data_IF_190200500078
#
_entry.id   IF_190200500078
#
_cell.length_a   1.000
_cell.length_b   1.000
_cell.length_c   1.000
_cell.angle_alpha   90.00
_cell.angle_beta   90.00
_cell.angle_gamma   90.00
#
_symmetry.space_group_name_H-M   'P 1'
#
loop_
_entity.id
_entity.type
_entity.pdbx_description
1 polymer ?
#
# COMPACT_ATOMS: atom_id res chain seq x y z
N UNK A 1 4.36 25.26 -36.43
CA UNK A 1 4.98 24.83 -35.82
C UNK A 1 4.62 23.89 -34.53
N UNK A 2 4.98 22.25 -34.98
CA UNK A 2 4.64 21.26 -34.20
C UNK A 2 5.64 21.48 -32.91
N UNK A 3 4.49 21.42 -32.17
CA UNK A 3 4.97 20.98 -30.57
C UNK A 3 5.30 19.54 -30.42
N UNK A 4 6.83 19.30 -30.47
CA UNK A 4 7.43 18.12 -30.32
C UNK A 4 6.69 17.37 -28.31
N UNK A 5 5.63 16.61 -29.27
CA UNK A 5 5.07 15.71 -27.94
C UNK A 5 6.80 14.89 -26.96
N UNK A 6 6.67 15.54 -25.70
CA UNK A 6 7.65 15.26 -24.85
C UNK A 6 7.07 13.60 -24.49
N UNK A 7 8.02 12.63 -24.61
CA UNK A 7 7.69 11.42 -24.76
C UNK A 7 8.20 11.30 -23.06
N UNK A 8 7.08 11.12 -22.16
CA UNK A 8 7.55 11.10 -20.52
C UNK A 8 8.49 9.94 -20.28
N UNK A 9 9.72 10.48 -19.71
CA UNK A 9 11.06 9.27 -19.39
C UNK A 9 10.03 8.44 -18.53
N UNK A 10 10.21 7.37 -18.32
CA UNK A 10 9.93 6.42 -17.33
C UNK A 10 10.96 6.41 -16.62
N UNK A 11 11.10 6.95 -15.08
CA UNK A 11 12.51 6.36 -14.39
C UNK A 11 12.56 4.80 -14.51
N UNK A 12 12.80 4.10 -15.18
CA UNK A 12 13.61 2.66 -15.54
C UNK A 12 14.27 2.18 -15.24
N UNK A 13 15.11 1.09 -15.19
CA UNK A 13 15.92 0.77 -14.77
C UNK A 13 16.30 -0.73 -16.33
N UNK A 14 17.34 -0.78 -16.96
CA UNK A 14 17.12 -2.09 -17.52
C UNK A 14 16.88 -3.60 -17.08
N UNK A 15 16.75 -3.57 -15.66
CA UNK A 15 16.28 -4.69 -14.49
C UNK A 15 14.76 -4.48 -14.99
N UNK A 16 14.21 -4.00 -15.36
CA UNK A 16 12.49 -3.93 -15.09
C UNK A 16 11.81 -3.87 -16.18
N UNK A 17 12.91 -4.18 -17.34
CA UNK A 17 12.56 -4.69 -18.47
C UNK A 17 11.93 -6.14 -18.43
N UNK A 18 12.48 -6.89 -18.11
CA UNK A 18 11.81 -8.66 -17.65
C UNK A 18 10.18 -8.28 -17.35
N UNK A 19 10.38 -7.23 -16.15
CA UNK A 19 8.61 -7.69 -15.30
C UNK A 19 7.45 -6.41 -16.71
N UNK A 20 8.34 -5.64 -16.85
CA UNK A 20 7.37 -4.74 -17.83
C UNK A 20 6.92 -5.69 -19.22
N UNK A 21 7.99 -6.38 -19.86
CA UNK A 21 7.22 -7.26 -20.91
C UNK A 21 6.35 -8.42 -20.66
N UNK A 22 6.66 -8.99 -19.17
CA UNK A 22 5.77 -9.55 -19.07
C UNK A 22 4.26 -9.37 -18.54
N UNK A 23 4.28 -7.89 -17.68
CA UNK A 23 3.13 -7.11 -17.72
C UNK A 23 2.50 -6.52 -19.29
N UNK A 24 3.30 -6.46 -20.41
CA UNK A 24 2.62 -5.76 -21.14
C UNK A 24 2.20 -6.95 -22.06
N UNK A 25 2.46 -7.95 -22.02
CA UNK A 25 2.43 -9.35 -22.25
C UNK A 25 0.88 -9.94 -22.08
N UNK A 26 0.91 -9.72 -20.44
CA UNK A 26 -0.56 -9.89 -19.99
C UNK A 26 -1.48 -9.44 -20.32
N UNK A 27 -1.56 -7.84 -20.49
CA UNK A 27 -2.12 -7.07 -20.73
C UNK A 27 -2.59 -6.98 -22.19
N UNK A 28 -1.82 -7.60 -23.42
CA UNK A 28 -2.19 -7.72 -24.78
C UNK A 28 -3.34 -8.98 -24.55
N UNK A 29 -2.80 -10.04 -23.73
CA UNK A 29 -3.66 -11.56 -23.32
C UNK A 29 -4.97 -11.21 -23.33
N UNK A 30 -5.03 -10.26 -22.01
CA UNK A 30 -6.13 -9.88 -21.42
C UNK A 30 -7.01 -9.26 -22.18
N UNK A 31 -6.55 -8.08 -22.81
CA UNK A 31 -7.61 -7.34 -23.71
C UNK A 31 -8.17 -7.60 -25.24
N UNK A 32 -7.48 -9.16 -25.76
CA UNK A 32 -7.79 -10.13 -26.49
C UNK A 32 -8.86 -11.09 -25.89
N UNK A 33 -8.64 -11.16 -24.49
CA UNK A 33 -10.01 -11.67 -24.13
C UNK A 33 -11.09 -11.52 -23.98
N UNK A 34 -11.13 -9.80 -23.31
CA UNK A 34 -11.98 -8.60 -23.72
C UNK A 34 -12.77 -8.88 -25.19
N UNK A 35 -12.03 -8.66 -26.05
CA UNK A 35 -12.44 -8.55 -27.43
C UNK A 35 -13.28 -9.60 -27.89
N UNK A 36 -12.94 -11.18 -27.37
CA UNK A 36 -13.24 -12.22 -27.65
C UNK A 36 -14.66 -12.23 -27.38
N UNK A 37 -14.51 -11.81 -25.77
CA UNK A 37 -15.85 -11.95 -24.96
C UNK A 37 -16.88 -11.37 -25.56
N UNK A 38 -16.60 -9.72 -26.01
CA UNK A 38 -17.47 -9.17 -26.97
C UNK A 38 -17.79 -10.06 -28.18
N UNK A 39 -16.80 -9.88 -28.96
CA UNK A 39 -17.24 -11.05 -30.25
C UNK A 39 -18.56 -11.78 -30.01
N UNK A 40 -17.94 -12.69 -28.67
CA UNK A 40 -19.23 -13.96 -28.58
C UNK A 40 -20.45 -13.16 -27.92
N UNK A 41 -20.36 -12.20 -27.39
CA UNK A 41 -21.82 -11.28 -26.90
C UNK A 41 -22.64 -10.79 -28.40
N UNK A 42 -21.83 -10.49 -29.15
CA UNK A 42 -22.19 -9.95 -30.36
C UNK A 42 -22.97 -10.97 -31.37
N UNK A 43 -22.37 -11.87 -31.20
CA UNK A 43 -22.80 -13.52 -31.87
C UNK A 43 -24.21 -14.47 -31.54
N UNK A 44 -24.20 -14.10 -30.04
CA UNK A 44 -25.30 -14.66 -29.11
C UNK A 44 -26.50 -14.15 -29.15
N UNK A 45 -27.93 -14.83 -29.07
CA UNK A 45 -29.19 -14.09 -29.28
C UNK A 45 -29.37 -13.18 -27.94
N UNK A 46 -30.37 -12.15 -28.65
CA UNK A 46 -30.77 -11.11 -27.53
C UNK A 46 -31.21 -11.76 -26.29
N UNK A 47 -31.16 -11.08 -25.18
CA UNK A 47 -32.11 -11.57 -23.86
C UNK A 47 -31.33 -12.57 -23.00
N UNK A 48 -29.97 -13.61 -23.64
CA UNK A 48 -29.37 -14.27 -22.83
C UNK A 48 -28.69 -13.92 -21.57
N UNK A 49 -28.09 -13.81 -20.11
CA UNK A 49 -27.53 -13.09 -19.41
C UNK A 49 -25.88 -13.41 -19.90
N UNK A 50 -25.39 -12.30 -19.65
CA UNK A 50 -23.86 -12.28 -20.18
C UNK A 50 -22.91 -12.97 -19.63
N UNK A 51 -22.47 -13.80 -20.12
CA UNK A 51 -20.92 -14.06 -19.23
C UNK A 51 -20.25 -13.63 -19.65
N UNK A 52 -19.09 -13.32 -18.61
CA UNK A 52 -17.84 -12.32 -18.94
C UNK A 52 -16.98 -13.50 -19.29
N UNK A 53 -17.18 -14.55 -19.47
CA UNK A 53 -16.13 -15.74 -20.03
C UNK A 53 -16.19 -15.99 -21.17
N UNK A 54 -17.50 -15.49 -22.06
CA UNK A 54 -17.82 -15.89 -23.13
C UNK A 54 -16.71 -16.12 -24.46
N UNK A 55 -16.84 -17.32 -24.94
CA UNK A 55 -15.71 -17.34 -25.98
C UNK A 55 -16.25 -17.54 -27.02
N UNK A 56 -15.72 -16.96 -28.62
CA UNK A 56 -16.53 -17.45 -29.40
C UNK A 56 -16.13 -18.90 -29.84
N UNK A 57 -17.14 -19.34 -31.13
CA UNK A 57 -16.79 -20.22 -31.92
C UNK A 57 -16.33 -20.93 -33.00
N UNK A 58 -16.16 -21.86 -33.42
CA UNK A 58 -15.78 -22.14 -34.42
C UNK A 58 -14.13 -21.46 -35.08
N UNK A 59 -14.60 -21.10 -36.05
CA UNK A 59 -13.14 -20.51 -37.12
C UNK A 59 -12.26 -19.27 -35.96
N UNK A 60 -13.31 -18.26 -35.74
CA UNK A 60 -13.31 -17.26 -34.99
C UNK A 60 -12.54 -17.50 -33.47
N UNK A 61 -12.85 -18.56 -33.25
CA UNK A 61 -12.21 -19.31 -31.70
C UNK A 61 -10.61 -19.37 -31.76
N UNK A 62 -10.75 -20.36 -33.49
CA UNK A 62 -9.31 -20.59 -33.75
C UNK A 62 -8.33 -19.28 -33.93
N UNK A 63 -8.41 -18.39 -34.05
CA UNK A 63 -8.32 -16.54 -34.79
C UNK A 63 -7.75 -16.31 -33.51
N UNK A 64 -8.18 -16.50 -32.23
CA UNK A 64 -8.36 -16.37 -31.15
C UNK A 64 -7.74 -17.14 -30.38
N UNK A 65 -7.30 -18.04 -30.30
CA UNK A 65 -6.05 -19.00 -29.95
C UNK A 65 -5.24 -19.34 -30.94
N UNK A 66 -4.84 -18.77 -31.95
CA UNK A 66 -3.74 -18.64 -33.13
C UNK A 66 -2.87 -17.09 -31.93
N UNK A 67 -4.04 -16.53 -32.44
CA UNK A 67 -3.34 -14.79 -31.60
C UNK A 67 -2.71 -14.71 -29.91
N UNK A 68 -3.10 -15.59 -29.18
CA UNK A 68 -2.78 -15.47 -28.07
C UNK A 68 -1.59 -16.35 -27.71
N UNK A 69 -1.70 -18.14 -28.96
CA UNK A 69 -0.52 -18.75 -28.93
C UNK A 69 0.97 -17.73 -29.59
N UNK A 70 0.62 -16.72 -30.26
CA UNK A 70 1.49 -15.83 -31.23
C UNK A 70 2.33 -15.23 -29.43
N UNK A 71 1.06 -14.03 -29.03
CA UNK A 71 1.24 -13.62 -28.25
C UNK A 71 2.11 -13.75 -27.19
N UNK A 72 1.81 -15.24 -26.76
CA UNK A 72 2.50 -16.22 -25.30
C UNK A 72 3.57 -16.58 -25.78
N UNK A 73 4.22 -16.95 -26.74
CA UNK A 73 5.05 -17.41 -27.28
C UNK A 73 6.00 -16.06 -27.74
N UNK A 74 6.28 -15.19 -28.15
CA UNK A 74 6.64 -14.12 -28.01
C UNK A 74 7.10 -13.61 -26.35
N UNK A 75 6.31 -13.22 -25.81
CA UNK A 75 6.38 -13.00 -24.11
C UNK A 75 7.41 -13.86 -23.47
N UNK A 76 7.12 -15.44 -24.22
CA UNK A 76 8.27 -16.27 -23.19
C UNK A 76 9.42 -16.25 -23.96
N UNK A 77 9.94 -15.61 -25.16
CA UNK A 77 10.71 -15.61 -25.42
C UNK A 77 11.31 -14.21 -25.61
N UNK A 78 10.78 -12.89 -25.32
CA UNK A 78 11.60 -11.97 -24.56
C UNK A 78 11.88 -12.11 -23.40
N UNK A 79 10.86 -13.12 -22.01
CA UNK A 79 11.71 -13.53 -21.11
C UNK A 79 12.95 -14.26 -20.90
N UNK A 80 12.66 -15.09 -21.50
CA UNK A 80 14.41 -16.24 -21.64
C UNK A 80 15.51 -15.79 -21.99
N UNK A 81 15.44 -14.07 -23.10
CA UNK A 81 16.49 -13.31 -23.53
C UNK A 81 17.32 -12.46 -22.24
N UNK A 82 15.91 -11.90 -21.64
CA UNK A 82 16.06 -11.05 -20.74
C UNK A 82 16.64 -11.48 -19.51
N UNK A 83 16.16 -12.85 -19.17
CA UNK A 83 16.86 -13.68 -18.23
C UNK A 83 18.43 -13.59 -18.07
N UNK A 84 18.75 -14.04 -19.23
CA UNK A 84 20.31 -13.41 -19.30
C UNK A 84 20.99 -12.40 -19.68
N UNK A 85 20.41 -11.26 -19.41
CA UNK A 85 21.07 -10.27 -19.16
C UNK A 85 21.61 -10.08 -17.64
N UNK A 86 22.81 -9.66 -17.36
CA UNK A 86 23.14 -9.94 -16.12
C UNK A 86 22.67 -8.14 -15.20
N UNK A 87 21.69 -8.50 -14.32
CA UNK A 87 21.15 -7.46 -14.03
C UNK A 87 21.71 -7.49 -12.57
N UNK A 88 22.99 -6.44 -12.57
CA UNK A 88 23.35 -5.96 -11.44
C UNK A 88 21.90 -5.46 -10.82
N UNK A 89 21.63 -5.37 -9.60
CA UNK A 89 20.69 -4.14 -9.00
C UNK A 89 21.65 -3.21 -8.62
N UNK A 90 21.65 -1.73 -8.74
CA UNK A 90 22.33 -0.67 -8.73
C UNK A 90 21.73 -0.61 -6.64
N UNK A 91 23.26 -0.31 -6.55
CA UNK A 91 22.97 -0.27 -4.88
C UNK A 91 22.19 0.35 -4.04
N UNK A 92 21.52 1.68 -4.88
CA UNK A 92 20.65 2.80 -4.59
C UNK A 92 19.93 3.00 -5.77
N UNK A 93 18.51 2.65 -5.96
CA UNK A 93 17.66 3.01 -6.36
C UNK A 93 16.85 4.76 -6.67
N UNK A 94 16.79 5.00 -7.65
CA UNK A 94 16.31 6.52 -7.50
C UNK A 94 14.87 6.79 -7.31
N UNK A 95 14.86 8.28 -6.54
CA UNK A 95 13.50 8.01 -5.62
C UNK A 95 12.15 7.99 -6.66
N UNK A 96 12.28 8.62 -7.89
CA UNK A 96 11.48 8.67 -8.77
C UNK A 96 11.14 6.95 -9.22
N UNK A 97 11.82 6.18 -9.26
CA UNK A 97 11.88 4.93 -9.57
C UNK A 97 10.91 3.95 -8.37
N UNK A 98 11.26 4.45 -7.62
CA UNK A 98 10.72 3.71 -6.23
C UNK A 98 9.18 4.33 -6.16
N UNK A 99 9.50 5.21 -6.22
CA UNK A 99 7.70 6.43 -6.53
C UNK A 99 7.17 5.60 -7.43
N UNK A 100 7.52 5.45 -8.88
CA UNK A 100 7.01 4.98 -9.79
C UNK A 100 6.37 2.85 -9.43
N UNK A 101 7.42 2.19 -8.77
CA UNK A 101 6.94 0.97 -8.59
C UNK A 101 5.76 0.85 -7.51
N UNK A 102 6.14 1.51 -6.63
CA UNK A 102 5.18 2.00 -5.21
C UNK A 102 3.69 2.28 -5.99
N UNK A 103 3.59 3.34 -6.99
CA UNK A 103 2.61 3.36 -7.37
C UNK A 103 1.77 2.25 -8.09
N UNK A 104 2.75 1.95 -9.01
CA UNK A 104 2.28 0.35 -10.06
C UNK A 104 1.99 -0.96 -8.76
N UNK A 105 2.39 -1.16 -8.29
CA UNK A 105 2.14 -1.93 -6.63
C UNK A 105 0.66 -1.53 -6.20
N UNK A 106 0.69 -0.37 -5.79
CA UNK A 106 -0.71 0.21 -5.15
C UNK A 106 -1.88 -0.11 -6.00
N UNK A 107 -1.61 -0.53 -7.46
CA UNK A 107 -2.84 -0.34 -7.96
C UNK A 107 -3.01 -1.75 -8.75
N UNK A 108 -1.88 -2.28 -8.91
CA UNK A 108 -1.23 -3.78 -9.61
C UNK A 108 -1.04 -4.96 -8.96
N UNK A 109 -0.30 -4.66 -7.34
CA UNK A 109 0.03 -5.61 -7.16
C UNK A 109 -0.01 -6.96 -6.71
N UNK A 110 -1.25 -6.70 -6.41
CA UNK A 110 -1.44 -8.15 -6.04
C UNK A 110 -1.83 -9.07 -8.01
N UNK A 111 -1.92 -8.32 -9.06
CA UNK A 111 -1.46 -9.13 -9.68
C UNK A 111 -0.44 -9.38 -10.51
N UNK A 112 0.59 -8.55 -10.22
CA UNK A 112 1.77 -8.62 -9.96
C UNK A 112 2.56 -9.90 -8.90
N UNK A 113 1.93 -10.08 -7.69
CA UNK A 113 2.54 -10.76 -6.45
C UNK A 113 1.93 -12.28 -7.41
N UNK A 114 0.48 -12.33 -7.91
CA UNK A 114 0.18 -13.63 -8.69
C UNK A 114 0.66 -13.98 -9.79
N UNK A 115 1.15 -13.14 -11.04
CA UNK A 115 1.77 -13.33 -12.04
C UNK A 115 3.16 -13.77 -11.54
N UNK A 116 3.83 -13.50 -10.57
CA UNK A 116 4.83 -13.53 -10.05
C UNK A 116 6.25 -12.59 -10.81
N UNK A 117 5.79 -11.63 -11.30
CA UNK A 117 6.26 -10.78 -11.84
C UNK A 117 7.35 -10.05 -11.07
N UNK A 118 8.66 -9.75 -11.57
CA UNK A 118 9.66 -9.40 -10.85
C UNK A 118 9.53 -7.68 -10.57
N UNK A 119 8.58 -6.74 -10.57
CA UNK A 119 7.92 -5.43 -10.32
C UNK A 119 7.46 -5.64 -9.12
N UNK A 120 6.76 -6.92 -8.39
CA UNK A 120 6.32 -6.96 -7.60
C UNK A 120 7.44 -6.59 -6.63
N UNK A 121 6.88 -5.86 -5.35
CA UNK A 121 7.56 -5.39 -4.72
C UNK A 121 7.88 -6.69 -3.40
N UNK A 122 8.50 -7.05 -3.04
CA UNK A 122 8.62 -8.12 -1.44
C UNK A 122 8.61 -6.85 -0.35
N UNK A 123 7.86 -7.64 0.81
CA UNK A 123 8.24 -7.05 2.00
C UNK A 123 9.43 -7.15 2.77
N UNK A 124 10.43 -5.71 3.02
CA UNK A 124 11.23 -6.00 4.24
C UNK A 124 11.33 -4.23 4.55
N UNK A 125 12.34 -4.70 5.79
CA UNK A 125 12.52 -3.12 6.29
C UNK A 125 13.76 -2.76 5.57
N UNK A 126 13.62 -1.69 5.79
CA UNK A 126 14.66 -0.25 5.18
C UNK A 126 15.05 0.51 6.00
N UNK A 127 15.89 0.99 6.34
CA UNK A 127 17.06 2.25 6.75
C UNK A 127 17.36 3.36 5.60
N UNK A 128 17.22 4.78 5.61
CA UNK A 128 17.94 5.33 4.68
C UNK A 128 17.87 4.83 2.72
N UNK A 129 16.47 4.72 3.06
CA UNK A 129 16.51 4.03 1.45
C UNK A 129 17.10 2.49 1.09
N UNK A 130 17.62 1.64 2.22
CA UNK A 130 18.78 0.44 1.82
C UNK A 130 17.43 -0.63 2.39
N UNK A 131 18.01 -1.99 1.96
CA UNK A 131 17.32 -2.86 2.42
C UNK A 131 18.19 -3.60 3.52
N UNK A 132 17.40 -3.54 4.53
CA UNK A 132 18.57 -4.07 6.18
C UNK A 132 18.32 -5.55 6.49
N UNK A 133 19.15 -5.93 6.47
CA UNK A 133 19.74 -7.66 6.41
C UNK A 133 19.75 -7.95 7.79
N UNK A 134 18.42 -8.90 8.10
CA UNK A 134 18.34 -9.35 9.12
C UNK A 134 18.90 -10.47 9.78
N UNK A 135 20.48 -10.56 9.18
CA UNK A 135 21.12 -11.24 9.99
C UNK A 135 21.50 -10.40 11.01
N UNK A 136 22.24 -11.36 12.42
CA UNK A 136 22.57 -10.51 13.59
C UNK A 136 23.56 -9.67 13.52
N UNK A 137 24.72 -10.23 13.06
CA UNK A 137 25.92 -9.37 12.60
C UNK A 137 25.81 -8.18 12.46
N UNK A 138 24.84 -8.00 10.65
CA UNK A 138 24.73 -7.12 9.94
C UNK A 138 23.46 -5.98 11.09
N UNK A 139 22.97 -6.38 11.33
CA UNK A 139 21.89 -5.70 12.37
C UNK A 139 22.51 -5.22 13.58
N UNK A 140 23.20 -5.34 13.79
CA UNK A 140 24.23 -4.52 15.73
C UNK A 140 25.30 -3.73 14.61
N UNK A 141 25.32 -3.58 13.01
CA UNK A 141 26.00 -2.69 12.92
C UNK A 141 25.27 -1.72 12.28
N UNK A 142 23.90 -1.53 12.41
CA UNK A 142 22.73 -0.45 11.52
C UNK A 142 21.92 -0.03 13.19
N UNK A 143 21.67 -0.98 14.29
CA UNK A 143 20.56 -0.75 15.13
C UNK A 143 21.03 -0.91 16.70
N UNK A 144 21.29 -0.09 17.34
CA UNK A 144 21.81 -0.11 18.87
C UNK A 144 20.66 -0.11 19.76
N UNK A 145 20.24 -0.90 20.88
CA UNK A 145 19.57 -0.01 22.32
C UNK A 145 18.22 -0.81 22.50
N UNK A 146 17.67 -1.19 23.29
CA UNK A 146 16.67 -1.71 23.60
C UNK A 146 15.01 -1.43 22.99
N UNK A 147 15.28 -0.33 22.24
CA UNK A 147 13.48 0.25 21.54
C UNK A 147 13.79 0.32 20.24
N UNK A 148 12.99 -0.32 19.50
CA UNK A 148 12.52 -0.31 18.09
C UNK A 148 11.31 0.65 17.57
N UNK A 149 12.19 1.66 16.41
CA UNK A 149 10.70 2.35 15.80
C UNK A 149 10.50 1.92 14.21
N UNK A 150 9.54 1.36 14.07
CA UNK A 150 8.60 1.18 12.66
C UNK A 150 8.19 2.13 12.28
N UNK A 151 7.90 2.69 11.01
CA UNK A 151 6.96 3.07 10.11
C UNK A 151 6.75 2.43 8.75
N UNK A 152 5.63 3.10 8.96
CA UNK A 152 4.33 2.17 7.73
C UNK A 152 3.68 2.78 6.91
N UNK A 153 4.34 3.53 5.85
CA UNK A 153 3.77 4.19 5.17
C UNK A 153 2.35 3.80 4.57
N UNK A 154 1.47 4.86 3.65
CA UNK A 154 0.32 4.47 2.73
C UNK A 154 0.33 3.84 1.60
N UNK A 155 -1.00 3.41 0.58
CA UNK A 155 -1.34 3.07 -0.61
C UNK A 155 -0.30 3.96 -1.44
N UNK A 156 0.09 3.32 -2.77
CA UNK A 156 0.98 3.76 -3.05
C UNK A 156 2.11 4.61 -3.03
N UNK A 157 2.84 4.71 -1.58
CA UNK A 157 3.65 5.28 -1.22
C UNK A 157 5.26 4.10 -0.93
N UNK A 158 6.45 4.52 -0.21
CA UNK A 158 7.60 3.61 -0.32
C UNK A 158 7.90 4.72 1.07
N UNK A 159 9.03 3.99 1.45
CA UNK A 159 10.24 4.53 2.78
C UNK A 159 10.01 5.93 2.60
N UNK A 160 11.34 5.95 1.27
CA UNK A 160 11.60 7.07 0.86
C UNK A 160 10.83 8.64 0.89
N UNK A 161 9.39 8.65 1.02
CA UNK A 161 7.92 9.38 0.92
C UNK A 161 7.68 9.99 2.30
N UNK A 162 8.62 9.39 3.58
CA UNK A 162 8.35 10.16 4.97
C UNK A 162 9.12 11.12 4.75
N UNK A 163 9.94 11.70 3.79
CA UNK A 163 10.72 13.11 3.54
C UNK A 163 9.75 13.74 2.85
N UNK A 164 9.15 15.10 3.79
CA UNK A 164 8.45 16.00 3.01
C UNK A 164 9.00 17.17 2.83
N UNK A 165 9.56 18.20 1.95
CA UNK A 165 10.69 18.99 2.33
C UNK A 165 11.50 18.82 3.16
N UNK A 166 11.15 19.89 4.65
CA UNK A 166 12.37 19.29 5.39
C UNK A 166 11.82 18.90 6.53
N UNK A 167 10.54 18.12 7.05
CA UNK A 167 10.14 17.65 7.35
C UNK A 167 10.24 15.88 7.00
N UNK A 168 10.45 15.45 8.22
CA UNK A 168 10.59 13.70 8.10
C UNK A 168 9.88 13.32 9.57
N UNK A 169 8.94 12.98 9.95
CA UNK A 169 8.62 12.16 11.14
C UNK A 169 9.22 11.00 12.12
N UNK A 170 9.55 10.62 10.99
CA UNK A 170 10.34 9.33 11.55
C UNK A 170 12.05 9.74 12.04
N UNK A 171 12.26 10.41 11.42
CA UNK A 171 13.67 11.00 11.74
C UNK A 171 13.28 11.80 13.18
N UNK A 172 12.44 12.67 13.14
CA UNK A 172 12.27 13.30 14.29
C UNK A 172 12.42 12.58 15.55
N UNK A 173 11.02 11.79 15.17
CA UNK A 173 10.94 10.79 16.34
C UNK A 173 12.41 9.67 16.52
N UNK A 174 12.52 9.57 15.68
CA UNK A 174 14.36 8.70 15.80
C UNK A 174 15.22 9.44 17.02
N UNK A 175 15.36 10.60 16.79
CA UNK A 175 16.26 12.13 17.37
C UNK A 175 15.88 11.88 18.72
N UNK A 176 14.17 12.10 19.20
CA UNK A 176 13.97 11.98 20.66
C UNK A 176 13.57 11.22 21.47
N UNK A 177 13.98 9.54 20.50
CA UNK A 177 14.13 8.67 21.04
C UNK A 177 15.30 8.06 21.40
N UNK A 178 16.43 9.06 20.76
CA UNK A 178 18.21 8.26 20.86
C UNK A 178 17.85 7.07 19.31
N UNK A 179 16.70 6.49 18.57
CA UNK A 179 17.30 4.99 17.88
C UNK A 179 16.76 5.36 16.49
N UNK A 180 17.77 4.64 15.44
CA UNK A 180 17.18 4.74 13.88
C UNK A 180 16.01 4.50 14.13
N UNK A 181 15.16 4.98 12.64
CA UNK A 181 14.06 4.75 12.27
C UNK A 181 13.94 3.68 11.52
N UNK A 182 13.17 2.62 11.25
CA UNK A 182 13.14 1.87 10.74
C UNK A 182 11.55 1.93 10.01
N UNK A 183 11.68 1.87 8.48
CA UNK A 183 10.86 1.67 7.57
C UNK A 183 10.49 0.30 6.80
N UNK A 184 9.13 0.15 6.71
CA UNK A 184 8.28 -0.75 5.95
C UNK A 184 8.32 -0.20 4.62
N UNK A 185 8.61 -1.31 3.20
CA UNK A 185 9.05 -1.13 1.96
C UNK A 185 7.71 -2.16 1.68
N UNK A 186 7.01 -2.11 1.23
CA UNK A 186 6.49 -3.63 0.95
C UNK A 186 4.91 -3.17 0.03
N UNK A 187 3.98 -4.36 -1.35
CA UNK A 187 3.21 -4.03 -1.68
C UNK A 187 1.88 -3.62 -1.33
N UNK A 188 1.47 -2.17 -1.28
CA UNK A 188 0.66 -1.84 -0.92
C UNK A 188 -0.87 -2.18 -1.76
N UNK A 189 -1.02 -3.06 -2.78
CA UNK A 189 -1.61 -3.67 -3.36
C UNK A 189 -2.48 -4.92 -2.94
N UNK A 190 -1.26 -5.68 -2.06
CA UNK A 190 -1.77 -7.13 -1.57
C UNK A 190 -3.14 -6.58 -0.45
N UNK A 191 -3.66 -7.26 0.11
CA UNK A 191 -4.69 -7.66 0.48
C UNK A 191 -4.42 -6.79 2.36
N UNK A 192 -4.56 -6.44 2.81
CA UNK A 192 -4.12 -5.59 4.53
C UNK A 192 -4.37 -6.64 5.23
N UNK A 193 -4.78 -8.31 5.38
CA UNK A 193 -4.84 -9.20 5.97
C UNK A 193 -3.32 -9.48 5.82
N UNK A 194 -3.34 -9.91 4.64
CA UNK A 194 -1.91 -10.31 3.80
C UNK A 194 -0.34 -9.43 4.07
N UNK A 195 -0.88 -9.03 4.18
CA UNK A 195 0.37 -7.48 4.95
C UNK A 195 0.66 -7.91 6.34
N UNK A 196 -0.54 -7.89 7.00
CA UNK A 196 0.12 -7.97 8.48
C UNK A 196 0.15 -9.17 8.40
N UNK A 197 -0.18 -10.09 7.85
CA UNK A 197 0.88 -11.51 8.39
C UNK A 197 2.22 -11.64 7.77
N UNK A 198 2.53 -11.21 6.95
CA UNK A 198 3.89 -11.34 6.34
C UNK A 198 4.52 -10.40 7.48
N UNK A 199 4.11 -8.86 7.95
CA UNK A 199 4.89 -8.34 8.82
C UNK A 199 4.32 -8.80 10.19
N UNK A 200 3.60 -9.05 11.17
CA UNK A 200 3.78 -9.88 12.11
C UNK A 200 4.94 -11.09 11.95
N UNK A 201 5.28 -11.79 11.12
CA UNK A 201 6.24 -12.77 11.24
C UNK A 201 7.65 -12.07 10.63
N UNK A 202 7.53 -10.81 9.95
CA UNK A 202 8.86 -10.08 9.93
C UNK A 202 9.70 -9.57 10.84
N UNK A 203 8.50 -8.76 11.71
CA UNK A 203 8.58 -8.44 13.25
C UNK A 203 9.15 -9.39 14.25
N UNK A 204 8.47 -10.63 14.13
CA UNK A 204 9.02 -12.04 15.41
C UNK A 204 10.20 -12.15 14.70
N UNK A 205 10.94 -12.00 13.53
CA UNK A 205 11.78 -12.74 13.08
C UNK A 205 13.30 -11.61 13.45
N UNK A 206 12.69 -10.14 13.25
CA UNK A 206 12.97 -9.06 13.85
C UNK A 206 13.50 -9.18 15.43
N UNK A 207 13.27 -9.33 15.87
CA UNK A 207 12.99 -8.96 17.78
C UNK A 207 13.79 -10.01 17.85
N UNK A 208 13.66 -11.60 17.05
CA UNK A 208 14.62 -12.69 18.04
C UNK A 208 15.92 -12.65 17.69
N UNK A 209 16.22 -11.39 16.60
CA UNK A 209 17.90 -11.45 16.20
C UNK A 209 18.25 -10.24 16.30
N UNK A 210 17.68 -9.20 17.14
CA UNK A 210 17.38 -7.89 17.68
C UNK A 210 19.09 -7.98 18.49
N UNK A 211 19.97 -7.22 18.86
CA UNK A 211 21.13 -7.20 19.18
C UNK A 211 20.97 -7.41 20.55
N UNK A 212 19.99 -6.69 21.07
CA UNK A 212 19.79 -6.66 22.74
C UNK A 212 18.53 -6.91 23.15
N UNK A 213 18.07 -7.33 24.71
CA UNK A 213 16.67 -7.48 24.64
C UNK A 213 15.70 -6.38 24.07
N UNK A 214 14.98 -6.41 23.66
CA UNK A 214 13.90 -5.31 22.93
C UNK A 214 12.89 -5.15 24.19
N UNK A 215 13.13 -3.62 24.52
CA UNK A 215 11.84 -3.32 26.10
C UNK A 215 11.20 -2.23 25.37
N UNK A 216 11.05 -1.99 24.11
CA UNK A 216 10.27 -0.88 23.56
C UNK A 216 9.79 -1.14 22.11
N UNK A 217 8.58 -1.46 21.79
CA UNK A 217 8.48 -1.21 20.64
C UNK A 217 7.45 0.05 20.49
N UNK A 218 7.39 0.69 18.57
CA UNK A 218 7.00 1.70 18.82
C UNK A 218 6.47 2.14 17.34
N UNK A 219 5.36 1.78 17.02
CA UNK A 219 4.54 1.69 15.84
C UNK A 219 3.92 3.01 15.22
N UNK A 220 4.59 3.48 14.56
CA UNK A 220 4.04 4.37 13.49
C UNK A 220 3.37 4.61 11.80
N UNK A 221 1.82 4.34 11.60
CA UNK A 221 1.12 3.79 10.78
C UNK A 221 0.80 4.95 9.86
N UNK A 222 0.84 5.57 8.92
CA UNK A 222 0.37 6.67 8.12
C UNK A 222 -0.59 5.61 6.92
N UNK A 223 -1.85 6.35 7.07
CA UNK A 223 -3.13 5.82 6.05
C UNK A 223 -3.02 4.00 6.10
N UNK A 224 -2.86 3.55 5.04
CA UNK A 224 -2.93 1.85 5.25
C UNK A 224 -1.67 1.65 6.21
N UNK A 225 -0.76 2.20 6.27
CA UNK A 225 -0.03 1.45 7.24
C UNK A 225 -0.28 1.74 8.54
N UNK A 226 -1.28 2.12 9.21
CA UNK A 226 -2.12 2.34 10.41
C UNK A 226 -2.81 0.95 10.79
N UNK A 227 -3.15 0.69 9.53
CA UNK A 227 -4.12 -0.81 9.29
C UNK A 227 -3.33 -1.92 9.30
N UNK A 228 -2.14 -1.97 8.79
CA UNK A 228 -1.22 -2.80 8.53
C UNK A 228 -0.80 -3.32 9.76
N UNK A 229 0.11 -2.47 10.35
CA UNK A 229 0.24 -2.25 11.91
C UNK A 229 -0.87 -3.19 12.51
N UNK A 230 -2.20 -2.61 12.68
CA UNK A 230 -3.29 -3.39 13.43
C UNK A 230 -3.38 -4.79 12.94
N UNK A 231 -4.27 -5.20 11.64
CA UNK A 231 -3.23 -6.09 11.20
C UNK A 231 -2.34 -7.03 11.63
N UNK A 232 -0.82 -6.96 11.75
CA UNK A 232 -0.23 -7.45 12.22
C UNK A 232 -0.10 -7.24 13.97
N UNK A 233 -0.54 -6.65 14.50
CA UNK A 233 -0.74 -7.19 15.84
C UNK A 233 -1.40 -8.36 16.53
N UNK A 234 -2.98 -7.60 15.57
CA UNK A 234 -3.88 -8.79 15.64
C UNK A 234 -3.55 -10.30 15.53
N UNK A 235 -2.69 -10.71 14.31
CA UNK A 235 -2.58 -11.79 13.56
C UNK A 235 -0.92 -12.48 14.79
N UNK A 236 -0.63 -11.79 15.35
CA UNK A 236 0.66 -11.71 15.73
C UNK A 236 0.14 -11.86 17.88
N UNK A 237 -1.56 -11.84 17.82
CA UNK A 237 -2.05 -12.32 19.15
C UNK A 237 -0.97 -13.58 20.25
N UNK A 238 -0.65 -12.95 20.89
CA UNK A 238 0.41 -14.50 21.55
C UNK A 238 1.92 -14.65 21.86
N UNK A 239 2.11 -13.61 20.62
CA UNK A 239 3.50 -13.64 19.97
C UNK A 239 3.95 -13.03 21.10
N UNK A 240 5.38 -13.18 21.78
CA UNK A 240 6.09 -12.73 23.30
C UNK A 240 6.58 -11.04 22.49
N UNK A 241 6.98 -11.07 21.26
CA UNK A 241 6.93 -9.06 20.85
C UNK A 241 6.09 -8.27 20.94
N UNK A 242 5.32 -8.51 20.71
CA UNK A 242 3.64 -7.83 20.89
C UNK A 242 3.93 -7.34 22.43
N UNK A 243 4.18 -8.06 23.35
CA UNK A 243 4.14 -7.56 24.64
C UNK A 243 4.95 -6.15 24.74
N UNK A 244 6.24 -5.95 24.20
CA UNK A 244 7.30 -4.70 23.81
C UNK A 244 6.26 -3.99 23.09
N UNK A 245 5.04 -4.22 22.65
CA UNK A 245 4.59 -2.78 21.84
C UNK A 245 3.37 -1.66 23.06
N UNK A 246 4.59 -0.43 22.97
CA UNK A 246 4.21 0.33 23.86
C UNK A 246 3.25 1.55 23.19
N UNK A 247 3.24 1.66 22.24
CA UNK A 247 2.94 2.57 21.49
C UNK A 247 2.44 2.07 19.84
N UNK A 248 1.34 2.55 19.70
CA UNK A 248 0.71 2.52 17.99
C UNK A 248 0.21 3.94 17.54
N UNK A 249 0.63 4.70 17.12
CA UNK A 249 0.41 5.91 16.09
C UNK A 249 -0.41 5.69 14.75
N UNK A 250 -1.18 5.98 14.86
CA UNK A 250 -1.91 6.08 13.34
C UNK A 250 -2.52 7.70 12.94
N UNK A 251 -1.55 7.74 11.82
CA UNK A 251 -1.81 8.97 11.18
C UNK A 251 -2.79 8.38 9.80
N UNK A 252 -3.90 10.09 9.96
CA UNK A 252 -4.84 9.75 9.13
C UNK A 252 -5.44 8.02 8.40
N UNK A 253 -4.98 7.05 9.50
CA UNK A 253 -5.48 5.91 9.23
C UNK A 253 -7.47 5.68 8.95
N UNK A 254 -7.23 5.13 7.89
CA UNK A 254 -8.91 5.01 7.32
C UNK A 254 -9.75 3.62 8.57
N UNK A 255 -9.67 3.70 9.52
CA UNK A 255 -9.91 2.68 10.16
C UNK A 255 -11.79 2.03 10.11
N UNK A 256 -12.71 2.98 9.15
CA UNK A 256 -13.73 2.72 9.04
C UNK A 256 -13.73 2.61 7.45
N UNK A 257 -12.86 2.41 6.81
CA UNK A 257 -12.66 2.39 5.31
C UNK A 257 -12.92 4.02 5.43
N UNK A 258 -12.50 4.67 3.50
CA UNK A 258 -12.42 5.80 2.68
C UNK A 258 -12.92 5.45 1.66
N UNK A 259 -13.28 6.51 1.39
CA UNK A 259 -14.36 7.05 -0.35
C UNK A 259 -12.69 7.10 -1.30
N UNK A 260 -12.17 6.03 -1.57
CA UNK A 260 -10.90 5.92 -2.47
C UNK A 260 -11.25 6.59 -3.87
N UNK A 261 -12.46 6.46 -4.01
CA UNK A 261 -12.57 7.39 -5.23
C UNK A 261 -12.45 9.07 -5.45
N UNK A 262 -11.88 9.41 -4.27
CA UNK A 262 -11.34 10.65 -4.12
C UNK A 262 -9.59 10.47 -4.58
N UNK A 263 -9.48 9.16 -4.32
CA UNK A 263 -7.57 9.34 -4.30
C UNK A 263 -7.10 9.52 -5.90
N UNK A 264 -7.53 10.55 -5.97
CA UNK A 264 -7.31 10.72 -7.94
C UNK A 264 -5.54 10.52 -8.09
N UNK A 265 -4.56 11.07 -7.25
CA UNK A 265 -3.63 11.36 -7.26
C UNK A 265 -2.34 9.91 -7.63
N UNK A 266 -2.72 8.99 -7.11
CA UNK A 266 -1.83 7.50 -7.68
C UNK A 266 -2.54 6.87 -8.57
N UNK A 267 -3.70 6.73 -8.84
CA UNK A 267 -4.24 6.68 -10.25
C UNK A 267 -3.85 7.33 -11.52
N UNK A 268 -4.00 8.78 -11.18
CA UNK A 268 -3.41 9.91 -12.26
C UNK A 268 -2.39 9.66 -12.72
N UNK A 269 -0.80 9.29 -11.73
CA UNK A 269 0.59 9.09 -11.80
C UNK A 269 0.63 7.67 -13.02
N UNK A 270 -0.18 7.11 -12.86
CA UNK A 270 -0.41 5.47 -13.66
C UNK A 270 -1.23 6.31 -14.83
N UNK A 271 -2.07 6.42 -15.04
CA UNK A 271 -2.86 7.30 -16.18
C UNK A 271 -2.24 7.94 -17.15
N UNK A 272 -1.15 9.14 -16.74
CA UNK A 272 -1.05 10.24 -17.18
C UNK A 272 0.03 9.93 -18.46
N UNK A 273 0.25 8.81 -18.57
CA UNK A 273 1.08 8.04 -20.02
C UNK A 273 0.48 7.39 -21.20
N UNK A 274 -1.07 7.67 -21.29
CA UNK A 274 -1.67 7.29 -22.36
C UNK A 274 -2.84 7.89 -22.70
N UNK A 275 -2.66 8.47 -24.15
CA UNK A 275 -3.97 9.77 -24.49
C UNK A 275 -5.31 8.89 -25.13
N UNK A 276 -4.72 7.21 -25.10
CA UNK A 276 -5.97 6.02 -25.81
C UNK A 276 -6.02 5.20 -24.22
N UNK A 277 -6.44 5.56 -23.31
CA UNK A 277 -7.21 4.41 -22.15
C UNK A 277 -8.48 4.41 -21.98
N UNK A 278 -9.41 4.92 -22.15
CA UNK A 278 -10.15 4.82 -22.44
C UNK A 278 -11.28 3.79 -22.72
N UNK A 279 -10.88 2.88 -23.53
CA UNK A 279 -11.24 1.71 -23.60
C UNK A 279 -11.29 0.45 -22.55
N UNK A 280 -9.50 1.09 -22.02
CA UNK A 280 -8.71 0.87 -20.55
C UNK A 280 -9.82 0.89 -19.53
N UNK A 281 -10.71 1.66 -19.25
CA UNK A 281 -11.05 2.06 -18.27
C UNK A 281 -12.00 0.83 -17.44
N UNK A 282 -12.19 -0.29 -18.24
CA UNK A 282 -12.98 -1.56 -17.74
C UNK A 282 -12.15 -2.28 -17.53
N UNK A 283 -10.11 -2.00 -17.61
CA UNK A 283 -9.08 -3.03 -17.13
C UNK A 283 -8.91 -2.20 -16.16
N UNK A 284 -9.40 -0.64 -15.90
CA UNK A 284 -9.47 0.56 -14.56
C UNK A 284 -10.39 -0.06 -13.40
N UNK A 285 -10.72 -1.35 -13.64
CA UNK A 285 -11.88 -2.50 -12.59
C UNK A 285 -10.55 -3.27 -11.83
N UNK A 286 -9.86 -3.37 -12.03
CA UNK A 286 -8.51 -3.99 -11.64
C UNK A 286 -7.67 -2.78 -10.44
N UNK A 287 -9.05 -2.38 -9.38
CA UNK A 287 -8.24 -1.81 -8.09
C UNK A 287 -7.90 -3.19 -7.25
N UNK A 288 -6.68 -3.24 -7.11
CA UNK A 288 -6.03 -4.04 -6.02
C UNK A 288 -6.74 -4.56 -5.01
N UNK A 289 -6.43 -5.50 -4.81
CA UNK A 289 -7.09 -6.06 -3.27
C UNK A 289 -6.95 -5.12 -1.92
N UNK A 290 -5.98 -4.53 -1.90
CA UNK A 290 -5.55 -3.48 -0.80
C UNK A 290 -6.42 -2.06 -0.66
N UNK A 291 -6.62 -1.48 -2.41
CA UNK A 291 -7.46 -0.72 -2.63
C UNK A 291 -9.16 -1.20 -2.41
N UNK A 292 -9.46 -2.42 -2.41
CA UNK A 292 -10.73 -2.84 -1.96
C UNK A 292 -10.70 -3.10 -0.85
N UNK A 293 -9.59 -3.44 0.18
CA UNK A 293 -10.00 -3.46 1.55
C UNK A 293 -9.88 -2.11 2.33
N UNK A 294 -8.85 -1.22 1.84
CA UNK A 294 -8.71 0.52 2.81
C UNK A 294 -10.00 0.98 1.80
N UNK A 295 -11.20 0.73 0.79
CA UNK A 295 -12.07 1.34 1.11
C UNK A 295 -13.35 1.06 1.76
N UNK A 296 -13.05 -0.19 2.34
CA UNK A 296 -13.75 -1.05 3.68
C UNK A 296 -13.62 -0.92 5.13
N UNK A 297 -12.31 -0.03 5.08
CA UNK A 297 -11.41 -0.71 6.50
C UNK A 297 -11.31 -2.14 7.13
N UNK A 298 -10.90 -2.92 6.11
CA UNK A 298 -10.67 -4.23 6.25
C UNK A 298 -9.65 -4.41 6.91
N UNK A 299 -9.01 -5.54 8.08
CA UNK A 299 -7.94 -5.76 8.90
C UNK A 299 -7.43 -7.53 8.36
N UNK A 300 -8.65 -8.05 8.19
CA UNK A 300 -8.38 -10.16 8.04
C UNK A 300 -9.23 -10.29 6.87
N UNK A 301 -9.06 -11.47 6.69
CA UNK A 301 -9.56 -12.34 5.65
C UNK A 301 -10.82 -12.43 6.08
N UNK A 302 -11.82 -12.96 4.73
CA UNK A 302 -13.23 -13.20 4.87
C UNK A 302 -13.18 -14.48 4.04
N UNK A 303 -13.80 -15.68 4.96
CA UNK A 303 -14.33 -16.55 3.97
C UNK A 303 -15.46 -15.97 3.26
N UNK A 304 -15.79 -16.35 1.76
CA UNK A 304 -16.42 -15.96 0.79
C UNK A 304 -18.21 -16.29 1.25
N UNK A 305 -18.10 -17.01 2.47
CA UNK A 305 -19.44 -17.48 3.36
C UNK A 305 -20.24 -15.69 3.87
N UNK A 306 -19.01 -15.10 4.54
CA UNK A 306 -19.49 -14.07 5.78
C UNK A 306 -19.99 -13.15 5.02
N UNK A 307 -21.16 -12.61 4.82
CA UNK A 307 -21.72 -10.87 4.26
C UNK A 307 -21.87 -10.40 5.25
N UNK A 308 -21.23 -10.95 6.46
CA UNK A 308 -21.52 -10.02 7.83
C UNK A 308 -20.49 -8.38 7.88
N UNK A 309 -21.11 -7.41 7.95
CA UNK A 309 -20.34 -6.37 8.04
C UNK A 309 -19.87 -6.37 8.94
N UNK A 310 -18.36 -5.76 8.82
CA UNK A 310 -17.68 -5.21 10.16
C UNK A 310 -17.79 -5.48 11.63
N UNK A 311 -16.42 -6.85 12.12
CA UNK A 311 -15.91 -6.27 13.33
C UNK A 311 -15.21 -5.26 13.37
N UNK A 312 -15.27 -4.17 13.53
CA UNK A 312 -14.08 -3.07 14.27
C UNK A 312 -13.22 -3.97 14.88
N UNK A 313 -12.45 -4.35 14.00
CA UNK A 313 -10.77 -5.32 14.80
C UNK A 313 -10.66 -4.13 16.27
N UNK A 314 -10.70 -4.92 17.57
CA UNK A 314 -10.63 -3.84 18.12
C UNK A 314 -9.19 -3.36 18.63
N UNK A 315 -9.08 -2.32 19.71
CA UNK A 315 -7.56 -1.63 19.59
C UNK A 315 -7.25 -2.78 20.08
N UNK A 316 -5.18 -3.10 20.40
CA UNK A 316 -4.72 -4.50 21.04
C UNK A 316 -4.61 -4.02 22.05
N UNK A 317 -5.13 -4.84 23.18
CA UNK A 317 -4.88 -4.50 24.57
C UNK A 317 -3.27 -4.51 25.04
N UNK A 318 -3.32 -3.22 25.68
CA UNK A 318 -1.92 -2.74 26.61
C UNK A 318 -1.34 -1.78 25.84
N UNK A 319 -1.70 -1.56 24.71
CA UNK A 319 -0.94 -0.91 23.87
C UNK A 319 -1.44 0.82 23.87
N UNK A 320 -0.64 1.62 23.90
CA UNK A 320 -0.87 3.20 24.03
C UNK A 320 -1.39 3.58 22.46
N UNK A 321 -2.09 3.29 22.25
CA UNK A 321 -3.14 3.95 20.92
C UNK A 321 -3.09 5.18 20.69
N UNK A 322 -3.27 5.80 19.41
CA UNK A 322 -2.99 7.18 19.18
C UNK A 322 -3.81 6.98 17.58
N UNK A 323 -4.78 8.17 17.95
CA UNK A 323 -5.26 8.32 15.99
C UNK A 323 -5.07 10.15 16.17
N UNK A 324 -4.39 10.10 15.25
CA UNK A 324 -3.97 11.74 14.60
C UNK A 324 -4.54 11.76 13.37
N UNK A 325 -5.51 12.84 13.22
CA UNK A 325 -6.52 13.27 11.79
C UNK A 325 -6.37 14.78 11.57
N UNK A 326 -6.14 14.52 10.41
CA UNK A 326 -6.39 16.06 9.54
C UNK A 326 -7.45 16.21 8.72
N UNK A 327 -8.18 17.69 8.76
CA UNK A 327 -9.54 18.40 8.17
C UNK A 327 -9.01 19.51 7.44
N UNK A 328 -9.50 18.98 5.87
CA UNK A 328 -9.43 20.80 5.22
C UNK A 328 -10.40 21.24 5.57
N UNK A 329 -11.25 21.54 6.68
CA UNK A 329 -12.34 22.75 7.47
C UNK A 329 -11.48 23.13 8.55
N UNK A 330 -11.93 23.94 9.09
CA UNK A 330 -11.63 24.45 10.13
C UNK A 330 -12.19 23.69 11.60
N UNK A 331 -11.61 23.54 12.83
CA UNK A 331 -12.62 22.77 14.10
C UNK A 331 -13.48 23.85 14.36
N UNK A 332 -13.18 25.40 14.43
CA UNK A 332 -14.19 26.50 15.28
C UNK A 332 -15.38 26.80 14.06
N UNK A 333 -15.47 26.24 13.28
CA UNK A 333 -16.66 25.91 12.40
C UNK A 333 -17.64 24.88 12.63
N UNK A 334 -18.80 24.76 13.01
CA UNK A 334 -19.46 23.35 13.29
C UNK A 334 -19.73 22.84 12.07
N UNK A 335 -19.48 23.33 11.25
CA UNK A 335 -20.35 22.24 9.82
C UNK A 335 -18.96 21.42 9.06
N UNK A 336 -18.05 22.23 9.62
CA UNK A 336 -16.42 21.61 9.00
C UNK A 336 -15.72 20.37 9.68
N UNK A 337 -16.45 20.29 11.16
CA UNK A 337 -16.14 19.16 11.81
C UNK A 337 -16.40 17.86 10.63
N UNK A 338 -17.11 17.98 10.21
CA UNK A 338 -17.65 16.71 9.14
C UNK A 338 -16.41 16.59 8.14
N UNK A 339 -15.69 17.35 7.82
CA UNK A 339 -14.55 17.30 6.30
C UNK A 339 -13.40 16.42 7.29
N UNK A 340 -13.06 15.25 6.34
CA UNK A 340 -11.79 15.08 6.57
C UNK A 340 -10.60 15.58 6.12
N UNK A 341 -9.68 14.88 5.52
CA UNK A 341 -8.20 15.17 5.32
C UNK A 341 -8.19 15.39 3.33
N UNK A 342 -9.64 15.27 2.85
CA UNK A 342 -9.41 15.10 1.58
C UNK A 342 -9.36 13.77 1.00
N UNK A 343 -9.39 12.96 1.84
CA UNK A 343 -9.47 11.19 1.18
C UNK A 343 -10.02 10.58 2.67
N UNK A 344 -9.64 10.43 3.67
CA UNK A 344 -10.09 9.86 4.73
C UNK A 344 -11.01 11.10 5.70
N UNK A 345 -12.39 10.39 6.25
CA UNK A 345 -13.14 11.28 6.84
C UNK A 345 -13.06 11.08 8.14
N UNK A 346 -13.30 12.59 8.78
CA UNK A 346 -12.07 12.64 9.90
C UNK A 346 -12.62 11.76 11.19
N UNK A 347 -14.37 11.18 10.97
CA UNK A 347 -14.83 9.79 12.04
C UNK A 347 -14.35 9.02 11.30
N UNK A 348 -13.62 8.58 10.31
CA UNK A 348 -12.86 7.37 9.82
C UNK A 348 -11.31 7.31 10.62
N UNK A 349 -10.98 8.11 10.18
CA UNK A 349 -9.37 8.19 11.15
C UNK A 349 -9.30 8.34 12.84
N UNK A 350 -10.62 8.75 13.35
CA UNK A 350 -10.79 8.74 14.54
C UNK A 350 -11.45 7.22 15.21
N UNK A 351 -11.76 6.83 14.63
CA UNK A 351 -12.53 5.44 14.72
C UNK A 351 -14.01 5.46 15.38
N UNK A 352 -14.53 6.26 15.02
CA UNK A 352 -15.66 6.98 15.24
C UNK A 352 -16.69 6.55 14.34
N UNK A 353 -17.85 5.00 14.59
CA UNK A 353 -19.14 5.11 14.30
C UNK A 353 -20.53 5.17 14.99
N UNK A 354 -21.82 5.05 14.08
CA UNK A 354 -22.77 5.34 14.46
C UNK A 354 -23.63 4.40 15.71
N UNK A 355 -22.70 3.25 15.03
CA UNK A 355 -22.76 1.81 15.67
C UNK A 355 -22.09 1.88 16.56
N UNK A 356 -22.55 2.02 18.22
CA UNK A 356 -21.51 1.97 19.06
C UNK A 356 -20.32 0.29 19.27
N UNK A 357 -20.83 -0.59 18.51
CA UNK A 357 -20.45 -1.86 17.96
C UNK A 357 -19.27 -1.47 17.01
N UNK A 358 -19.24 -0.68 16.39
CA UNK A 358 -18.07 -0.76 15.69
C UNK A 358 -17.58 0.56 15.51
N UNK A 359 -17.39 1.30 16.70
CA UNK A 359 -16.40 2.15 17.34
C UNK A 359 -14.99 1.56 17.83
N UNK A 360 -13.76 2.32 17.56
CA UNK A 360 -12.46 2.06 18.10
C UNK A 360 -12.52 3.05 19.22
N UNK A 361 -12.71 2.12 20.00
CA UNK A 361 -12.92 3.46 21.54
C UNK A 361 -11.21 4.12 22.07
N UNK A 362 -10.50 4.88 21.09
CA UNK A 362 -9.46 5.49 21.41
C UNK A 362 -9.58 6.17 22.19
N UNK A 363 -8.81 6.68 23.58
CA UNK A 363 -9.39 7.36 24.35
C UNK A 363 -9.22 8.89 24.17
N UNK A 364 -10.10 9.63 24.86
CA UNK A 364 -10.46 11.13 24.44
C UNK A 364 -8.61 11.78 24.32
N UNK A 365 -7.88 11.80 25.11
CA UNK A 365 -6.34 12.35 25.30
C UNK A 365 -5.46 12.09 24.12
N UNK A 366 -6.19 10.95 23.30
CA UNK A 366 -5.25 10.29 22.09
C UNK A 366 -5.52 10.71 20.85
N UNK A 367 -6.81 11.05 21.40
CA UNK A 367 -7.43 11.56 19.68
C UNK A 367 -6.96 12.96 19.37
N UNK A 368 -6.20 13.29 18.32
CA UNK A 368 -5.42 14.56 18.52
C UNK A 368 -5.52 14.77 16.81
N UNK A 369 -6.24 16.32 16.49
CA UNK A 369 -7.09 16.63 15.30
C UNK A 369 -6.00 17.99 14.94
N UNK A 370 -5.93 18.06 13.46
CA UNK A 370 -5.15 19.12 13.10
C UNK A 370 -5.94 19.87 11.80
N UNK A 371 -6.13 21.15 11.97
CA UNK A 371 -6.85 21.74 11.15
C UNK A 371 -6.14 22.46 9.90
N UNK A 372 -7.06 22.48 8.65
CA UNK A 372 -6.71 22.98 7.17
C UNK A 372 -5.62 22.26 6.76
N UNK A 373 -5.32 20.81 7.34
CA UNK A 373 -4.23 19.56 7.08
C UNK A 373 -4.56 18.56 6.22
N UNK A 374 -4.67 18.83 4.93
CA UNK A 374 -5.06 17.22 4.10
C UNK A 374 -4.15 15.81 4.41
N UNK A 375 -4.36 15.34 4.03
CA UNK A 375 -3.98 13.58 3.83
C UNK A 375 -2.64 13.48 3.80
N UNK A 376 -1.95 13.81 2.59
CA UNK A 376 -0.58 14.07 2.50
C UNK A 376 0.45 15.15 3.54
N UNK A 377 -0.42 16.31 4.25
CA UNK A 377 0.29 17.25 4.58
C UNK A 377 0.67 16.72 5.99
N UNK A 378 -0.19 16.48 6.48
CA UNK A 378 -0.05 15.20 7.55
C UNK A 378 1.47 14.62 7.99
N UNK A 379 1.95 14.35 6.70
CA UNK A 379 3.30 13.58 6.94
C UNK A 379 4.41 14.83 6.95
N UNK A 380 3.66 15.92 6.70
CA UNK A 380 4.72 16.85 6.51
C UNK A 380 4.53 18.95 7.02
N UNK A 381 3.86 18.02 8.27
CA UNK A 381 3.36 19.08 9.36
C UNK A 381 4.06 18.92 10.51
N UNK A 382 5.08 20.78 10.79
CA UNK A 382 5.38 20.17 11.95
C UNK A 382 5.02 20.20 13.38
N UNK A 383 3.79 20.91 13.15
CA UNK A 383 3.00 21.00 14.20
C UNK A 383 2.72 19.15 14.36
N UNK A 384 2.23 18.42 13.56
CA UNK A 384 1.67 16.65 13.83
C UNK A 384 3.00 16.69 14.41
N UNK A 385 4.58 16.56 13.48
CA UNK A 385 5.91 15.99 13.96
C UNK A 385 6.13 16.28 15.84
N UNK A 386 5.51 17.82 16.25
CA UNK A 386 5.70 17.89 17.72
C UNK A 386 4.65 17.34 18.53
N UNK A 387 3.89 17.06 17.54
CA UNK A 387 2.64 15.83 18.71
C UNK A 387 3.29 15.03 18.91
N UNK A 388 3.59 14.23 17.94
CA UNK A 388 4.21 13.10 18.28
C UNK A 388 5.04 12.65 18.88
N UNK A 389 5.98 13.60 18.58
CA UNK A 389 7.03 13.79 19.88
C UNK A 389 6.88 13.78 21.12
N UNK A 390 5.72 14.74 21.80
CA UNK A 390 5.00 14.83 22.68
C UNK A 390 4.41 13.82 23.77
N UNK A 391 4.04 12.88 22.25
CA UNK A 391 3.10 11.65 23.30
C UNK A 391 4.37 10.49 23.46
N UNK A 392 5.58 10.65 22.97
CA UNK A 392 6.12 9.57 23.68
C UNK A 392 7.23 9.98 24.36
N UNK A 393 7.54 11.27 24.97
CA UNK A 393 8.04 11.89 25.74
C UNK A 393 7.61 12.13 27.08
N UNK A 394 5.80 11.97 26.90
CA UNK A 394 5.53 12.03 28.38
C UNK A 394 5.29 10.64 29.06
#
# INVERSE_FOLDING_TARGET
MARARAFVRLPLLLQDLPGLGRLLTEATLGLTDVVEAMHARIASVPLQRADATARTRGLTRQVYRAVRGSTAGVGRSVDLLLRQLPTRAPAESPPQREAWLAALNGVLGDHLQRSANPLALPMRLRMDGQALSLDREALATRVQGDTLLLLAHGLCMNDLQWQQGEQNHGRQLAQALGVPPLYLHYNTGLPIAANGRELATLLGQLVSRWPVPLRRIVLLGHSMGGLVLRSALHQAQGAAWTKQVSHLLCLGSPHLGAPLERAGRGVDLLLGAAPYAAPLARLGRLRSAGISDLRHGRLLDHSPVDRAPRAALPLPDGVACHALAGTLGSLTAAKSRLLGDGLVPLNSALGRHRDPALCLNFPAAHQHVFDGLGHIELLGSPAVGQQLVDILTR
#
